data_IF_407891964480
#
_entry.id   IF_407891964480
#
_cell.length_a   1.000
_cell.length_b   1.000
_cell.length_c   1.000
_cell.angle_alpha   90.00
_cell.angle_beta   90.00
_cell.angle_gamma   90.00
#
_symmetry.space_group_name_H-M   'P 1'
#
loop_
_entity.id
_entity.type
_entity.pdbx_description
1 polymer ?
#
# COMPACT_ATOMS: atom_id res chain seq x y z
N UNK A 1 25.90 -2.73 13.16
CA UNK A 1 25.01 -4.03 13.57
C UNK A 1 25.83 -5.18 13.13
N UNK A 2 26.23 -5.81 13.87
CA UNK A 2 27.05 -7.08 14.97
C UNK A 2 26.31 -8.44 14.74
N UNK A 3 26.70 -9.22 13.19
CA UNK A 3 25.66 -10.48 12.97
C UNK A 3 26.52 -11.90 14.09
N UNK A 4 27.64 -11.36 14.70
CA UNK A 4 28.26 -12.70 14.99
C UNK A 4 29.45 -13.00 14.42
N UNK A 5 29.14 -13.37 13.24
CA UNK A 5 30.14 -13.99 12.51
C UNK A 5 31.28 -12.37 11.42
N UNK A 6 30.09 -11.49 11.24
CA UNK A 6 30.88 -10.17 10.68
C UNK A 6 29.68 -9.00 11.44
N UNK A 7 30.35 -7.99 10.84
CA UNK A 7 29.58 -6.74 11.31
C UNK A 7 29.49 -6.16 9.75
N UNK A 8 28.26 -5.43 10.01
CA UNK A 8 27.80 -4.35 8.94
C UNK A 8 27.65 -2.84 9.58
N UNK A 9 28.62 -1.86 8.41
CA UNK A 9 28.11 -0.58 9.33
C UNK A 9 27.43 0.01 7.95
N UNK A 10 26.93 1.48 8.43
CA UNK A 10 26.59 2.89 7.29
C UNK A 10 26.84 3.87 7.82
N UNK A 11 27.05 5.24 7.22
CA UNK A 11 27.36 6.19 7.69
C UNK A 11 26.59 7.17 6.81
N UNK A 12 26.33 8.39 7.38
CA UNK A 12 25.70 9.70 6.87
C UNK A 12 26.24 11.18 6.80
N UNK A 13 26.80 11.67 6.31
CA UNK A 13 27.06 13.13 6.51
C UNK A 13 26.20 14.01 5.76
N UNK A 14 25.71 15.30 6.80
CA UNK A 14 24.88 16.14 6.25
C UNK A 14 25.37 17.17 6.17
N UNK A 15 24.70 18.38 5.19
CA UNK A 15 24.83 19.36 5.06
C UNK A 15 24.44 20.33 6.48
N UNK A 16 24.65 21.51 6.44
CA UNK A 16 24.57 22.71 7.38
C UNK A 16 22.98 22.94 7.89
N UNK A 17 21.98 22.60 6.97
CA UNK A 17 20.97 22.73 6.92
C UNK A 17 19.75 21.31 7.28
N UNK A 18 20.63 20.64 7.70
CA UNK A 18 20.20 18.90 8.08
C UNK A 18 19.61 17.75 6.76
N UNK A 19 20.04 18.48 5.13
CA UNK A 19 19.77 17.23 4.54
C UNK A 19 20.96 16.64 4.29
N UNK A 20 20.62 15.32 3.95
CA UNK A 20 21.84 13.93 3.85
C UNK A 20 22.38 14.32 2.57
N UNK A 21 23.67 14.62 2.70
CA UNK A 21 24.91 14.99 2.02
C UNK A 21 25.69 14.01 1.32
N UNK A 22 25.52 12.23 2.07
CA UNK A 22 26.48 10.94 1.72
C UNK A 22 25.74 10.59 2.64
N UNK A 23 25.57 9.02 1.37
CA UNK A 23 25.47 8.09 2.85
C UNK A 23 26.73 6.72 2.26
N UNK A 24 26.92 6.24 2.80
CA UNK A 24 27.46 5.19 2.87
C UNK A 24 27.24 3.90 2.94
N UNK A 25 26.90 3.26 2.05
CA UNK A 25 25.92 1.44 2.48
C UNK A 25 26.74 0.42 3.09
N UNK A 26 26.16 -0.71 3.24
CA UNK A 26 26.74 -2.12 3.85
C UNK A 26 27.64 -2.47 2.83
N UNK A 27 27.79 -2.12 1.32
CA UNK A 27 28.67 -2.40 0.23
C UNK A 27 29.95 -1.30 0.63
N UNK A 28 30.16 -0.94 1.45
CA UNK A 28 30.91 0.39 1.00
C UNK A 28 30.79 1.38 0.39
N UNK A 29 29.87 1.62 -0.90
CA UNK A 29 29.83 2.64 -1.67
C UNK A 29 29.33 3.88 -1.03
N UNK A 30 29.90 4.50 -1.03
CA UNK A 30 29.39 6.02 -0.93
C UNK A 30 28.58 7.01 -2.29
N UNK A 31 27.53 7.19 -1.88
CA UNK A 31 26.25 8.24 -2.36
C UNK A 31 26.41 9.03 -2.36
N UNK A 32 26.74 10.35 -2.92
CA UNK A 32 26.59 11.95 -2.93
C UNK A 32 25.24 12.46 -3.03
N UNK A 33 24.32 13.44 -2.32
CA UNK A 33 23.40 13.75 -2.86
C UNK A 33 23.73 15.09 -3.61
N UNK A 34 22.62 15.70 -4.32
CA UNK A 34 22.79 17.26 -4.32
C UNK A 34 21.17 17.93 -4.79
N UNK A 35 21.36 18.90 -3.90
CA UNK A 35 19.68 19.94 -3.68
C UNK A 35 20.04 21.22 -4.14
N UNK A 36 18.72 21.51 -5.29
CA UNK A 36 18.73 23.14 -5.31
C UNK A 36 18.90 24.01 -4.40
N UNK A 37 18.75 25.26 -4.66
CA UNK A 37 18.08 26.59 -3.61
C UNK A 37 17.00 26.29 -2.64
N UNK A 38 16.10 25.50 -3.28
CA UNK A 38 14.66 25.25 -2.34
C UNK A 38 15.07 24.39 -2.26
N UNK A 39 16.06 23.38 -1.58
CA UNK A 39 16.16 22.04 -0.56
C UNK A 39 15.66 21.09 -1.44
N UNK A 40 15.23 21.34 -2.45
CA UNK A 40 14.55 19.75 -3.52
C UNK A 40 15.84 19.07 -3.50
N UNK A 41 15.58 17.57 -3.61
CA UNK A 41 16.60 16.65 -4.07
C UNK A 41 16.64 16.43 -5.81
N UNK A 42 18.23 16.87 -5.94
CA UNK A 42 18.11 17.01 -7.64
C UNK A 42 18.86 15.72 -8.04
N UNK A 43 19.72 15.46 -7.49
CA UNK A 43 20.50 13.63 -7.56
C UNK A 43 21.06 13.12 -7.06
N UNK A 44 21.38 11.88 -6.92
CA UNK A 44 22.06 10.59 -6.51
C UNK A 44 23.52 10.79 -7.39
N UNK A 45 24.52 10.98 -7.01
CA UNK A 45 25.72 10.46 -7.46
C UNK A 45 26.15 8.89 -7.14
N UNK A 46 26.43 8.07 -8.35
CA UNK A 46 26.75 6.64 -7.78
C UNK A 46 28.11 6.60 -8.32
N UNK A 47 29.17 6.33 -7.46
CA UNK A 47 30.67 6.04 -8.24
C UNK A 47 30.48 5.37 -9.06
N UNK A 48 31.38 5.74 -9.88
CA UNK A 48 31.56 4.61 -11.31
C UNK A 48 30.57 4.36 -12.32
N UNK A 49 29.36 5.00 -12.27
CA UNK A 49 27.97 5.14 -12.86
C UNK A 49 27.21 5.93 -12.97
N UNK A 50 27.60 6.98 -11.98
CA UNK A 50 27.35 8.45 -12.86
C UNK A 50 25.95 8.62 -12.21
N UNK A 51 25.02 9.30 -12.27
CA UNK A 51 23.78 10.61 -11.20
C UNK A 51 22.32 9.68 -11.69
N UNK A 52 21.54 9.45 -10.90
CA UNK A 52 20.06 9.55 -11.03
C UNK A 52 20.07 10.53 -10.56
N UNK A 53 19.39 11.59 -11.55
CA UNK A 53 19.28 13.08 -11.74
C UNK A 53 17.87 13.34 -12.02
N UNK A 54 17.14 14.50 -10.76
CA UNK A 54 16.23 14.68 -11.72
C UNK A 54 15.70 16.50 -12.30
N UNK A 55 15.95 15.98 -13.27
CA UNK A 55 15.99 17.12 -14.44
C UNK A 55 14.86 18.36 -14.30
N UNK A 56 13.49 18.24 -14.14
CA UNK A 56 12.56 19.37 -14.14
C UNK A 56 11.93 18.57 -13.03
N UNK A 57 11.29 19.78 -12.05
CA UNK A 57 10.46 19.85 -11.73
C UNK A 57 9.26 20.50 -11.96
N UNK A 58 7.82 20.41 -11.48
CA UNK A 58 6.86 20.99 -11.26
C UNK A 58 6.54 21.13 -9.58
N UNK A 59 6.74 22.17 -9.08
CA UNK A 59 6.63 22.72 -7.80
C UNK A 59 7.93 21.88 -7.30
N UNK A 60 7.47 20.76 -5.87
CA UNK A 60 7.93 19.90 -5.40
C UNK A 60 8.52 18.15 -6.15
N UNK A 61 7.89 17.80 -6.90
CA UNK A 61 7.82 16.88 -7.56
C UNK A 61 8.10 16.63 -9.11
N UNK A 62 9.32 15.58 -9.39
CA UNK A 62 9.59 15.92 -10.35
C UNK A 62 8.97 15.43 -11.75
N UNK A 63 9.47 16.11 -13.02
CA UNK A 63 8.65 15.80 -14.35
C UNK A 63 9.65 14.90 -15.09
N UNK A 64 10.60 14.99 -14.52
CA UNK A 64 11.69 14.27 -15.68
C UNK A 64 12.97 13.46 -14.76
N UNK A 65 13.39 12.23 -14.81
CA UNK A 65 14.22 11.61 -14.41
C UNK A 65 15.04 10.99 -15.09
N UNK A 66 16.65 11.51 -14.61
CA UNK A 66 17.29 10.67 -16.01
C UNK A 66 18.43 9.50 -14.64
N UNK A 67 18.50 8.06 -15.76
CA UNK A 67 19.24 7.38 -14.63
C UNK A 67 20.51 6.88 -15.36
N UNK A 68 21.56 6.59 -14.89
CA UNK A 68 23.11 6.06 -15.52
C UNK A 68 22.36 5.26 -16.51
N UNK A 69 23.71 5.74 -17.56
CA UNK A 69 23.41 4.70 -18.66
C UNK A 69 22.44 5.78 -19.89
N UNK A 70 21.39 6.63 -19.29
CA UNK A 70 20.95 7.36 -19.99
C UNK A 70 19.46 6.96 -20.31
N UNK A 71 18.74 6.17 -19.86
CA UNK A 71 17.63 5.79 -19.63
C UNK A 71 16.99 6.96 -18.83
N UNK A 72 15.28 7.19 -19.66
CA UNK A 72 14.57 8.70 -18.69
C UNK A 72 13.09 8.42 -18.72
N UNK A 73 12.79 8.79 -16.82
CA UNK A 73 11.73 8.39 -16.52
C UNK A 73 10.94 9.78 -16.73
N UNK A 74 9.36 10.06 -16.92
CA UNK A 74 8.51 11.44 -16.89
C UNK A 74 7.47 11.22 -16.36
N UNK A 75 6.95 12.26 -15.61
CA UNK A 75 5.64 12.11 -15.31
C UNK A 75 4.99 12.97 -15.53
N UNK A 76 3.71 13.09 -15.68
CA UNK A 76 2.84 14.31 -15.49
C UNK A 76 1.85 13.96 -14.44
N UNK A 77 1.17 15.36 -14.11
CA UNK A 77 0.33 14.99 -13.08
C UNK A 77 -1.00 16.15 -13.37
N UNK A 78 -1.79 16.14 -12.32
CA UNK A 78 -3.25 16.83 -12.36
C UNK A 78 -3.22 18.07 -11.34
N UNK A 79 -4.07 18.45 -11.17
CA UNK A 79 -4.42 20.42 -10.40
C UNK A 79 -3.86 19.77 -9.32
N UNK A 80 -4.23 18.22 -8.71
CA UNK A 80 -4.12 18.26 -7.34
C UNK A 80 -2.45 17.78 -7.51
N UNK A 81 -1.66 17.66 -7.59
CA UNK A 81 -0.64 16.83 -7.70
C UNK A 81 -0.25 15.43 -7.86
N UNK A 82 -1.65 14.70 -8.43
CA UNK A 82 -1.37 13.27 -7.89
C UNK A 82 -1.01 12.99 -9.86
N UNK A 83 0.04 12.02 -9.42
CA UNK A 83 0.86 11.49 -10.62
C UNK A 83 -0.34 10.98 -11.89
N UNK A 84 -0.89 11.89 -13.09
CA UNK A 84 -1.27 11.38 -14.39
C UNK A 84 -0.85 10.45 -15.23
N UNK A 85 0.53 10.69 -15.31
CA UNK A 85 0.83 9.71 -16.41
C UNK A 85 2.48 9.43 -15.88
N UNK A 86 2.80 8.33 -16.20
CA UNK A 86 4.63 7.66 -15.95
C UNK A 86 4.92 7.33 -17.06
N UNK A 87 6.28 7.47 -17.94
CA UNK A 87 6.64 6.60 -18.65
C UNK A 87 8.00 6.52 -18.69
N UNK A 88 8.31 5.32 -18.63
CA UNK A 88 10.07 5.14 -18.82
C UNK A 88 10.56 4.64 -20.17
N UNK A 89 11.68 5.51 -21.06
CA UNK A 89 12.37 5.26 -22.01
C UNK A 89 14.26 4.67 -21.65
N UNK A 90 13.90 3.46 -22.23
CA UNK A 90 15.53 3.22 -22.26
C UNK A 90 16.65 4.27 -23.35
N UNK A 91 17.99 4.12 -22.87
CA UNK A 91 18.82 4.97 -23.72
C UNK A 91 18.76 4.98 -25.09
N UNK A 92 18.46 4.75 -25.84
CA UNK A 92 17.59 4.32 -27.47
C UNK A 92 16.27 5.05 -27.55
N UNK A 93 15.73 5.38 -27.11
CA UNK A 93 14.35 6.16 -26.67
C UNK A 93 13.13 5.22 -26.98
N UNK A 94 13.71 3.59 -26.38
CA UNK A 94 12.38 2.94 -26.92
C UNK A 94 11.96 2.90 -25.51
N UNK A 95 10.37 2.92 -25.88
CA UNK A 95 9.08 2.97 -24.29
C UNK A 95 9.67 1.69 -23.41
N UNK A 96 9.18 1.58 -22.61
CA UNK A 96 9.76 0.59 -21.24
C UNK A 96 8.37 0.11 -20.58
N UNK A 97 7.88 1.55 -20.39
CA UNK A 97 6.81 1.83 -19.67
C UNK A 97 6.16 2.53 -20.10
N UNK A 98 4.52 2.79 -20.09
CA UNK A 98 4.10 4.11 -20.56
C UNK A 98 2.27 3.43 -19.50
N UNK A 99 2.29 4.48 -18.70
CA UNK A 99 1.00 4.43 -17.65
C UNK A 99 0.36 5.40 -17.61
N UNK A 100 -0.90 5.47 -17.98
CA UNK A 100 -2.14 6.60 -17.55
C UNK A 100 -2.75 6.57 -16.69
N UNK A 101 -3.14 7.46 -15.78
CA UNK A 101 -4.24 7.17 -15.07
C UNK A 101 -5.51 8.46 -15.17
N UNK A 102 -6.67 7.38 -14.78
CA UNK A 102 -7.75 8.04 -14.74
C UNK A 102 -8.23 8.27 -13.23
N UNK A 103 -8.92 8.99 -12.73
CA UNK A 103 -9.19 8.97 -11.13
C UNK A 103 -10.88 9.80 -11.22
N UNK A 104 -11.13 9.29 -10.07
CA UNK A 104 -12.28 9.70 -9.99
C UNK A 104 -12.48 11.14 -9.15
N UNK A 105 -13.49 11.31 -8.52
CA UNK A 105 -13.69 13.25 -7.83
C UNK A 105 -13.11 12.72 -6.31
N UNK A 106 -12.86 11.67 -6.51
CA UNK A 106 -12.23 11.00 -4.53
C UNK A 106 -10.32 11.20 -4.82
N UNK A 107 -10.50 10.72 -5.81
CA UNK A 107 -9.19 10.62 -6.47
C UNK A 107 -8.75 8.90 -6.72
N UNK A 108 -9.53 8.23 -6.30
CA UNK A 108 -9.42 7.06 -6.55
C UNK A 108 -9.31 6.69 -8.07
N UNK A 109 -8.27 5.85 -8.71
CA UNK A 109 -7.61 5.72 -9.89
C UNK A 109 -8.96 4.89 -10.36
N UNK A 110 -9.63 5.26 -11.53
CA UNK A 110 -10.83 4.21 -12.07
C UNK A 110 -10.53 3.63 -13.66
N UNK A 111 -9.45 3.87 -14.21
CA UNK A 111 -8.73 3.13 -15.01
C UNK A 111 -7.07 3.64 -15.05
N UNK A 112 -5.97 2.44 -15.51
CA UNK A 112 -4.86 2.82 -15.90
C UNK A 112 -4.48 2.31 -17.10
N UNK A 113 -4.12 2.90 -17.88
CA UNK A 113 -3.60 2.59 -19.05
C UNK A 113 -2.90 1.85 -18.96
N UNK A 114 -1.95 0.84 -19.83
CA UNK A 114 -0.42 0.80 -20.01
C UNK A 114 -0.06 0.27 -21.01
N UNK A 115 1.08 -0.14 -21.74
CA UNK A 115 1.81 -0.75 -22.52
C UNK A 115 1.37 -1.96 -23.09
N UNK A 116 0.59 -2.56 -22.20
CA UNK A 116 0.34 -3.80 -22.37
C UNK A 116 -1.59 -4.41 -22.20
N UNK A 117 -2.27 -3.24 -22.08
CA UNK A 117 -3.70 -2.94 -22.09
C UNK A 117 -3.98 -2.08 -21.13
N UNK A 118 -5.28 -2.18 -20.91
CA UNK A 118 -6.08 -1.29 -20.17
C UNK A 118 -6.27 -1.86 -18.90
N UNK A 119 -6.72 -1.40 -17.88
CA UNK A 119 -7.10 -1.69 -16.42
C UNK A 119 -8.33 -1.32 -16.00
N UNK A 120 -9.27 -1.95 -15.56
CA UNK A 120 -10.78 -0.96 -14.90
C UNK A 120 -10.77 -0.87 -13.58
N UNK A 121 -10.79 -0.42 -12.90
CA UNK A 121 -11.43 -0.38 -11.40
C UNK A 121 -12.31 0.16 -10.98
N UNK A 122 -12.94 -0.60 -9.98
CA UNK A 122 -14.78 -0.18 -9.36
C UNK A 122 -14.88 -0.34 -7.81
N UNK A 123 -15.22 0.64 -7.36
CA UNK A 123 -15.22 0.92 -5.86
C UNK A 123 -17.03 1.06 -5.38
N UNK A 124 -16.46 0.11 -4.26
CA UNK A 124 -18.20 0.55 -3.09
C UNK A 124 -18.14 2.03 -2.61
N UNK A 125 -18.76 2.69 -2.08
CA UNK A 125 -19.29 3.42 -1.06
C UNK A 125 -18.17 4.16 -0.27
N UNK A 126 -17.67 3.39 0.35
CA UNK A 126 -16.35 3.03 1.26
C UNK A 126 -15.30 3.25 0.62
N UNK A 127 -15.21 3.31 -0.79
CA UNK A 127 -14.16 3.42 -1.74
C UNK A 127 -13.07 1.97 -1.34
N UNK A 128 -14.04 0.97 -1.20
CA UNK A 128 -13.30 -0.68 -0.94
C UNK A 128 -13.23 -1.16 -2.71
N UNK A 129 -12.26 -1.83 -3.12
CA UNK A 129 -12.10 -2.08 -4.25
C UNK A 129 -12.80 -3.17 -4.47
N UNK A 130 -13.64 -3.27 -5.30
CA UNK A 130 -14.62 -4.34 -5.99
C UNK A 130 -14.72 -5.27 -7.43
N UNK A 131 -14.12 -4.38 -8.29
CA UNK A 131 -13.56 -5.25 -9.56
C UNK A 131 -12.40 -4.70 -9.94
N UNK A 132 -11.42 -5.74 -10.45
CA UNK A 132 -10.49 -5.32 -11.65
C UNK A 132 -10.68 -6.09 -12.69
N UNK A 133 -10.85 -5.11 -13.93
CA UNK A 133 -10.68 -5.85 -15.44
C UNK A 133 -9.06 -5.47 -15.44
N UNK A 134 -8.33 -6.52 -15.57
CA UNK A 134 -6.95 -6.76 -15.84
C UNK A 134 -6.68 -6.99 -17.45
N UNK A 135 -5.82 -6.46 -18.08
CA UNK A 135 -5.68 -7.15 -19.69
C UNK A 135 -4.99 -8.22 -19.68
N UNK A 136 -4.39 -9.04 -18.60
CA UNK A 136 -3.17 -10.20 -18.85
C UNK A 136 -3.67 -11.11 -18.01
N UNK A 137 -4.18 -11.07 -16.72
CA UNK A 137 -4.32 -11.88 -15.89
C UNK A 137 -5.69 -11.87 -15.70
N UNK A 138 -6.56 -12.93 -14.39
CA UNK A 138 -7.91 -13.13 -14.52
C UNK A 138 -8.47 -11.83 -14.26
N UNK A 139 -9.72 -11.84 -14.26
CA UNK A 139 -10.44 -10.63 -13.53
C UNK A 139 -10.95 -10.99 -12.48
N UNK A 140 -10.65 -9.67 -11.37
CA UNK A 140 -10.74 -9.80 -9.81
C UNK A 140 -12.22 -9.16 -9.36
N UNK A 141 -12.87 -9.41 -8.50
CA UNK A 141 -14.03 -8.89 -7.94
C UNK A 141 -14.34 -9.47 -6.58
N UNK A 142 -14.83 -8.64 -5.47
CA UNK A 142 -14.29 -8.46 -3.80
C UNK A 142 -16.19 -8.14 -3.73
N UNK A 143 -16.28 -8.53 -2.58
CA UNK A 143 -17.53 -7.55 -1.81
C UNK A 143 -16.88 -7.98 -0.78
N UNK A 144 -17.47 -6.92 0.51
CA UNK A 144 -16.89 -6.95 2.36
C UNK A 144 -18.35 -6.83 2.66
N UNK A 145 -18.08 -7.21 4.02
CA UNK A 145 -19.26 -6.83 5.16
C UNK A 145 -18.80 -5.36 5.70
N UNK A 146 -19.54 -4.98 6.94
CA UNK A 146 -19.47 -3.64 7.47
C UNK A 146 -18.38 -3.61 8.08
N UNK A 147 -17.48 -4.07 8.16
CA UNK A 147 -16.22 -3.78 8.80
C UNK A 147 -14.74 -4.18 7.90
N UNK A 148 -15.31 -4.83 6.52
CA UNK A 148 -14.45 -4.35 5.36
C UNK A 148 -13.64 -5.53 6.03
N UNK A 149 -14.08 -6.95 5.85
CA UNK A 149 -13.62 -8.10 5.81
C UNK A 149 -14.21 -8.61 4.22
N UNK A 150 -13.32 -9.17 3.36
CA UNK A 150 -13.82 -9.92 2.46
C UNK A 150 -14.72 -10.83 2.42
N UNK A 151 -15.72 -10.89 1.64
CA UNK A 151 -16.80 -11.62 1.74
C UNK A 151 -16.89 -12.99 0.53
N UNK A 152 -17.00 -11.98 -0.70
CA UNK A 152 -16.77 -13.09 -1.86
C UNK A 152 -15.13 -12.67 -2.92
N UNK A 153 -15.12 -13.24 -3.60
CA UNK A 153 -14.44 -13.21 -5.20
C UNK A 153 -15.34 -13.22 -6.36
N UNK A 154 -14.17 -12.99 -7.54
CA UNK A 154 -15.05 -13.02 -8.59
C UNK A 154 -15.38 -14.40 -8.71
N UNK A 155 -16.38 -15.05 -9.64
CA UNK A 155 -16.86 -16.55 -10.17
C UNK A 155 -17.88 -16.72 -8.79
N UNK A 156 -18.15 -15.79 -7.33
CA UNK A 156 -19.01 -16.08 -6.28
C UNK A 156 -19.04 -17.52 -5.71
N UNK A 157 -18.27 -18.33 -6.33
CA UNK A 157 -17.98 -19.74 -5.47
C UNK A 157 -17.24 -19.76 -4.27
N UNK A 158 -16.31 -18.86 -3.72
CA UNK A 158 -15.48 -18.94 -2.93
C UNK A 158 -15.73 -18.03 -2.06
N UNK A 159 -16.91 -18.97 -0.82
CA UNK A 159 -17.10 -17.75 0.33
C UNK A 159 -16.00 -17.47 1.38
N UNK A 160 -15.61 -16.02 2.10
CA UNK A 160 -14.88 -15.96 2.52
C UNK A 160 -15.69 -15.92 4.31
N UNK A 161 -15.54 -17.15 4.98
CA UNK A 161 -16.04 -17.44 6.50
C UNK A 161 -15.21 -16.43 7.36
N UNK A 162 -15.78 -15.59 8.03
CA UNK A 162 -15.19 -14.79 9.41
C UNK A 162 -15.84 -14.79 10.43
N UNK A 163 -15.11 -15.08 11.51
CA UNK A 163 -15.80 -14.99 12.79
C UNK A 163 -16.01 -13.57 13.78
N UNK A 164 -16.66 -13.38 14.59
CA UNK A 164 -16.84 -11.98 15.54
C UNK A 164 -15.72 -11.46 16.04
N UNK A 165 -14.31 -12.07 15.49
CA UNK A 165 -12.94 -11.47 15.91
C UNK A 165 -12.47 -10.78 14.67
N UNK A 166 -13.08 -11.02 13.28
CA UNK A 166 -12.47 -10.11 11.88
C UNK A 166 -11.66 -11.55 11.76
N UNK A 167 -11.37 -13.05 12.63
CA UNK A 167 -10.52 -13.93 11.96
C UNK A 167 -11.29 -14.68 10.86
N UNK A 168 -10.03 -15.04 9.74
CA UNK A 168 -10.93 -15.77 8.17
C UNK A 168 -10.78 -17.07 9.23
N UNK A 169 -12.18 -17.97 9.02
CA UNK A 169 -12.22 -19.32 9.40
C UNK A 169 -11.94 -20.40 7.94
N UNK A 170 -12.36 -20.15 7.23
CA UNK A 170 -12.02 -20.31 5.89
C UNK A 170 -12.17 -19.57 4.62
N UNK A 171 -11.84 -19.80 3.64
CA UNK A 171 -12.29 -19.75 1.77
C UNK A 171 -11.92 -20.48 1.06
N UNK A 172 -12.92 -21.22 0.58
CA UNK A 172 -13.28 -21.83 -0.08
C UNK A 172 -12.84 -23.69 0.55
N UNK A 173 -12.05 -24.10 0.35
CA UNK A 173 -11.41 -25.51 0.40
C UNK A 173 -10.36 -24.95 1.81
N UNK A 174 -9.77 -23.94 1.60
CA UNK A 174 -8.92 -23.21 2.80
C UNK A 174 -9.48 -23.27 4.24
N UNK A 175 -8.70 -23.79 5.06
CA UNK A 175 -9.75 -23.59 6.36
C UNK A 175 -8.19 -23.01 7.52
N UNK A 176 -8.67 -21.90 8.30
CA UNK A 176 -7.43 -21.77 9.40
C UNK A 176 -7.86 -21.74 10.67
N UNK A 177 -6.81 -21.25 11.42
CA UNK A 177 -6.58 -21.52 13.08
C UNK A 177 -5.92 -20.19 13.87
N UNK A 178 -5.98 -19.49 14.63
CA UNK A 178 -5.92 -19.03 15.35
C UNK A 178 -5.14 -19.12 16.74
N UNK A 179 -4.32 -18.41 17.76
CA UNK A 179 -4.07 -18.27 18.92
C UNK A 179 -4.68 -17.25 19.64
N UNK A 180 -4.54 -17.35 20.91
CA UNK A 180 -5.56 -16.14 21.50
C UNK A 180 -5.29 -14.79 21.38
N UNK A 181 -4.36 -14.65 20.92
CA UNK A 181 -3.65 -13.28 20.46
C UNK A 181 -4.10 -13.16 19.40
N UNK A 182 -4.73 -13.85 18.36
CA UNK A 182 -5.37 -13.63 17.12
C UNK A 182 -4.08 -13.86 16.12
N UNK A 183 -2.71 -14.51 16.52
CA UNK A 183 -1.95 -15.02 15.08
C UNK A 183 -2.54 -16.34 14.42
N UNK A 184 -2.64 -15.99 13.41
CA UNK A 184 -2.95 -17.19 12.34
C UNK A 184 -2.03 -18.38 12.75
N UNK A 185 -2.32 -19.40 13.41
CA UNK A 185 -1.35 -20.56 13.80
C UNK A 185 -1.37 -21.72 12.41
N UNK A 186 -2.49 -22.01 11.81
CA UNK A 186 -2.26 -23.15 10.40
C UNK A 186 -2.87 -22.38 9.43
N UNK A 187 -2.97 -22.62 8.15
CA UNK A 187 -3.52 -22.68 7.05
C UNK A 187 -3.71 -24.41 6.53
N UNK A 188 -4.45 -24.67 5.99
CA UNK A 188 -4.63 -25.66 6.14
C UNK A 188 -5.73 -26.24 4.55
N UNK A 189 -5.38 -26.43 3.52
CA UNK A 189 -5.88 -26.59 2.09
C UNK A 189 -6.02 -27.78 1.22
N UNK A 190 -7.40 -28.89 2.28
CA UNK A 190 -7.42 -30.33 2.14
C UNK A 190 -6.13 -31.14 2.87
N UNK A 191 -5.27 -31.87 2.99
CA UNK A 191 -4.77 -32.16 3.63
C UNK A 191 -3.44 -31.62 3.84
N UNK A 192 -2.99 -30.76 3.01
CA UNK A 192 -1.80 -29.93 3.52
C UNK A 192 -1.75 -28.46 4.18
N UNK A 193 -1.50 -28.77 5.33
CA UNK A 193 -1.05 -27.98 6.50
C UNK A 193 0.09 -27.26 6.07
N UNK A 194 -0.11 -25.99 6.76
CA UNK A 194 1.10 -25.22 6.99
C UNK A 194 0.97 -24.27 8.29
N UNK A 195 2.16 -24.63 9.29
CA UNK A 195 2.06 -24.32 10.65
C UNK A 195 3.03 -23.10 11.16
N UNK A 196 2.36 -21.99 11.69
CA UNK A 196 2.76 -20.52 12.09
C UNK A 196 3.05 -20.62 13.43
N UNK A 197 4.68 -20.55 14.13
CA UNK A 197 5.05 -20.03 15.12
C UNK A 197 5.64 -18.71 15.57
N UNK A 198 5.24 -18.21 16.74
CA UNK A 198 5.35 -16.92 16.87
C UNK A 198 5.97 -16.44 18.52
N UNK A 199 6.95 -15.64 18.56
CA UNK A 199 7.86 -15.30 19.64
C UNK A 199 6.22 -14.52 20.71
N UNK A 200 6.97 -14.31 21.84
CA UNK A 200 6.04 -13.79 23.00
C UNK A 200 5.91 -12.16 22.46
N UNK A 201 6.29 -11.45 21.51
CA UNK A 201 5.79 -10.11 21.04
C UNK A 201 5.25 -10.62 19.79
N UNK A 202 4.79 -11.56 19.36
CA UNK A 202 3.85 -12.06 18.40
C UNK A 202 4.12 -12.25 17.45
N UNK A 203 5.48 -12.09 16.77
CA UNK A 203 6.36 -12.09 15.82
C UNK A 203 6.54 -13.53 14.91
N UNK A 204 6.44 -13.58 13.62
CA UNK A 204 6.53 -14.93 13.14
C UNK A 204 7.90 -15.45 13.04
N UNK A 205 8.31 -16.31 14.02
CA UNK A 205 9.51 -16.63 13.95
C UNK A 205 9.96 -17.97 12.94
N UNK A 206 8.88 -19.05 12.65
CA UNK A 206 8.85 -20.61 12.68
C UNK A 206 7.84 -20.55 11.65
N UNK A 207 8.02 -21.57 10.02
CA UNK A 207 6.77 -21.84 9.24
C UNK A 207 7.01 -23.67 9.15
N UNK A 208 6.26 -24.35 9.11
CA UNK A 208 6.44 -25.28 9.31
C UNK A 208 5.27 -26.43 8.15
N UNK A 209 5.83 -26.94 7.85
CA UNK A 209 4.56 -27.81 6.94
C UNK A 209 3.57 -28.75 7.79
N UNK A 210 2.81 -29.50 7.71
CA UNK A 210 1.48 -30.09 8.28
C UNK A 210 2.85 -31.55 9.05
N UNK A 211 3.78 -31.82 8.52
CA UNK A 211 4.38 -33.33 8.59
C UNK A 211 5.45 -32.85 9.98
N UNK A 212 5.74 -31.57 10.24
CA UNK A 212 6.84 -30.76 11.20
C UNK A 212 8.11 -30.54 10.35
N UNK A 213 8.06 -30.45 9.08
CA UNK A 213 9.51 -29.93 8.11
C UNK A 213 9.17 -28.60 8.29
N UNK A 214 10.49 -27.86 8.70
CA UNK A 214 10.51 -26.51 8.77
C UNK A 214 10.49 -25.92 6.98
N UNK A 215 10.21 -25.12 6.50
CA UNK A 215 10.17 -24.33 5.76
C UNK A 215 10.80 -23.02 5.80
N UNK A 216 10.56 -22.32 7.48
CA UNK A 216 11.06 -20.53 7.57
C UNK A 216 11.90 -20.85 8.74
N UNK A 217 12.77 -20.22 9.44
CA UNK A 217 13.33 -19.59 10.62
C UNK A 217 13.46 -18.56 10.32
N UNK A 218 13.08 -17.53 11.47
CA UNK A 218 13.47 -15.96 11.55
C UNK A 218 13.57 -15.07 12.99
N UNK A 219 14.72 -14.28 12.39
CA UNK A 219 14.84 -13.67 14.07
C UNK A 219 14.87 -12.50 13.87
N UNK A 220 14.52 -11.28 15.17
CA UNK A 220 14.34 -10.06 14.79
C UNK A 220 15.29 -9.74 16.18
N UNK A 221 15.14 -7.71 15.61
CA UNK A 221 16.04 -7.14 16.62
C UNK A 221 14.73 -6.34 17.69
N UNK A 222 15.13 -5.94 18.97
CA UNK A 222 14.57 -5.31 19.82
C UNK A 222 13.21 -4.15 18.83
N UNK A 223 13.33 -3.94 17.81
CA UNK A 223 12.51 -2.81 16.84
C UNK A 223 12.05 -3.59 16.39
N UNK A 224 12.12 -5.28 16.09
CA UNK A 224 10.87 -5.51 15.18
C UNK A 224 11.37 -5.92 13.86
N UNK A 225 12.69 -5.31 13.42
CA UNK A 225 13.33 -5.74 12.06
C UNK A 225 13.89 -7.18 11.91
N UNK A 226 13.89 -8.23 10.98
CA UNK A 226 14.32 -9.05 10.91
C UNK A 226 15.47 -9.28 10.28
N UNK A 227 16.35 -9.46 11.34
CA UNK A 227 18.12 -9.51 10.77
C UNK A 227 18.62 -11.08 10.21
N UNK A 228 18.18 -12.13 10.31
CA UNK A 228 17.84 -12.77 9.41
C UNK A 228 16.89 -13.81 9.14
N UNK A 229 16.79 -14.67 8.30
CA UNK A 229 16.24 -16.12 7.82
C UNK A 229 16.71 -16.90 7.37
N UNK A 230 16.25 -18.18 7.97
CA UNK A 230 17.13 -19.34 7.57
C UNK A 230 16.02 -20.26 6.46
N UNK A 231 16.32 -20.72 5.47
CA UNK A 231 15.61 -21.60 4.49
C UNK A 231 16.36 -22.79 4.51
N UNK A 232 16.52 -24.06 4.19
CA UNK A 232 16.90 -25.42 4.59
C UNK A 232 18.39 -25.15 4.52
N UNK A 233 18.84 -24.83 6.02
CA UNK A 233 19.96 -24.30 6.17
C UNK A 233 20.40 -23.25 5.74
N UNK A 234 20.54 -22.66 4.77
CA UNK A 234 20.64 -20.97 4.23
C UNK A 234 20.45 -20.21 4.84
N UNK A 235 21.30 -19.39 5.84
CA UNK A 235 20.69 -18.30 5.79
C UNK A 235 20.77 -16.83 5.09
N UNK A 236 20.29 -16.03 5.19
CA UNK A 236 20.12 -15.02 4.93
C UNK A 236 20.01 -13.76 5.85
N UNK A 237 21.07 -12.79 5.90
CA UNK A 237 20.71 -11.47 6.60
C UNK A 237 20.54 -10.50 5.95
N UNK A 238 20.09 -9.65 6.81
CA UNK A 238 19.19 -8.52 6.30
C UNK A 238 19.35 -7.21 7.10
N UNK A 239 20.28 -6.09 6.53
CA UNK A 239 20.34 -5.04 7.08
C UNK A 239 19.84 -3.95 6.65
N UNK A 240 19.22 -3.05 7.43
CA UNK A 240 18.46 -1.79 7.69
C UNK A 240 19.32 -0.53 7.83
N UNK A 241 18.92 0.74 7.10
CA UNK A 241 19.02 2.09 7.10
C UNK A 241 17.55 2.77 8.04
N UNK A 242 17.97 4.49 7.67
CA UNK A 242 16.53 5.01 8.14
C UNK A 242 15.21 5.43 6.56
N UNK A 243 16.41 4.29 5.55
CA UNK A 243 15.02 4.37 4.60
C UNK A 243 14.45 2.66 4.56
N UNK A 244 14.97 1.80 5.37
CA UNK A 244 14.50 0.70 5.31
C UNK A 244 15.54 -0.50 5.05
N UNK A 245 15.44 -1.43 4.19
CA UNK A 245 15.90 -2.94 3.92
C UNK A 245 17.64 -2.37 3.08
N UNK A 246 18.48 -2.23 3.45
CA UNK A 246 19.78 -2.07 1.86
C UNK A 246 20.45 -2.91 1.98
N UNK A 247 20.28 -3.71 2.37
CA UNK A 247 21.20 -4.74 2.65
C UNK A 247 20.90 -6.49 2.46
N UNK A 248 21.29 -7.54 2.04
CA UNK A 248 21.05 -8.59 2.21
C UNK A 248 22.69 -9.80 2.08
N UNK A 249 22.43 -10.00 3.17
CA UNK A 249 24.20 -10.90 3.17
C UNK A 249 23.97 -12.25 3.44
N UNK A 250 24.75 -13.30 2.99
CA UNK A 250 24.90 -14.87 3.48
C UNK A 250 25.31 -14.97 4.85
N UNK A 251 25.18 -15.82 5.50
CA UNK A 251 25.58 -16.38 7.14
C UNK A 251 27.05 -15.73 7.38
N UNK A 252 28.23 -15.63 6.16
CA UNK A 252 29.48 -15.04 6.33
C UNK A 252 29.60 -13.55 6.36
N UNK A 253 28.62 -13.22 5.78
CA UNK A 253 28.85 -11.60 5.24
C UNK A 253 28.99 -11.34 3.92
N UNK A 254 29.09 -12.48 3.06
CA UNK A 254 28.77 -12.08 1.65
C UNK A 254 28.03 -11.36 1.17
N UNK A 255 27.85 -10.01 0.68
CA UNK A 255 26.67 -9.42 0.10
C UNK A 255 25.73 -10.22 -1.05
N UNK A 256 24.94 -10.25 -0.88
CA UNK A 256 23.87 -11.05 -1.78
C UNK A 256 23.19 -9.65 -2.86
N UNK A 257 22.84 -8.65 -2.08
CA UNK A 257 21.63 -7.82 -2.98
C UNK A 257 22.08 -6.32 -1.98
N UNK A 258 22.13 -5.65 -2.34
CA UNK A 258 21.98 -4.02 -2.10
C UNK A 258 21.10 -2.88 -2.68
N UNK A 259 20.49 -2.39 -1.84
CA UNK A 259 19.36 -1.39 -2.13
C UNK A 259 19.43 0.20 -2.12
N UNK A 260 19.75 0.95 -3.52
CA UNK A 260 19.49 2.40 -2.65
C UNK A 260 17.80 2.77 -2.95
N UNK A 261 17.46 3.60 -2.19
CA UNK A 261 15.94 4.64 -2.09
C UNK A 261 16.46 6.09 -2.34
N UNK A 262 15.32 6.31 -2.39
CA UNK A 262 15.25 8.53 -2.35
C UNK A 262 15.21 8.52 -1.19
N UNK A 263 15.97 9.65 -0.88
CA UNK A 263 16.43 10.07 0.55
C UNK A 263 15.63 10.69 1.37
N UNK A 264 15.41 10.29 2.45
CA UNK A 264 14.44 10.64 3.26
C UNK A 264 13.30 10.07 2.50
N UNK A 265 12.81 9.22 2.36
CA UNK A 265 11.55 8.31 1.62
C UNK A 265 10.96 7.57 2.99
N UNK A 266 9.96 6.94 3.11
CA UNK A 266 9.17 6.12 4.31
C UNK A 266 9.73 4.77 3.74
N UNK A 267 9.93 4.30 5.05
CA UNK A 267 10.59 3.29 5.10
C UNK A 267 10.13 2.25 3.88
N UNK A 268 11.26 1.08 3.20
CA UNK A 268 10.96 0.68 2.01
C UNK A 268 10.27 1.11 1.20
N UNK A 269 9.97 2.58 0.95
CA UNK A 269 9.43 2.86 -0.19
C UNK A 269 10.18 3.32 -0.98
N UNK A 270 9.85 3.41 -2.54
CA UNK A 270 10.38 4.29 -3.67
C UNK A 270 12.05 4.06 -3.84
N UNK A 271 12.15 2.62 -3.84
CA UNK A 271 13.55 2.05 -4.22
C UNK A 271 13.91 2.85 -5.35
N UNK A 272 15.34 2.75 -5.47
CA UNK A 272 16.04 4.09 -6.88
C UNK A 272 16.42 2.57 -7.60
N UNK A 273 17.69 2.01 -6.93
CA UNK A 273 18.24 1.00 -7.99
C UNK A 273 18.49 -0.52 -6.89
N UNK A 274 19.08 -1.46 -7.47
CA UNK A 274 19.47 -2.70 -6.48
C UNK A 274 20.70 -2.98 -7.70
N UNK A 275 21.45 -3.57 -6.40
CA UNK A 275 23.09 -3.99 -6.68
C UNK A 275 22.71 -5.44 -6.50
N UNK A 276 23.26 -6.31 -7.81
CA UNK A 276 23.46 -7.86 -7.32
C UNK A 276 24.33 -8.40 -8.33
N UNK A 277 25.87 -8.77 -8.02
CA UNK A 277 26.96 -9.25 -8.66
C UNK A 277 27.22 -8.19 -9.28
N UNK A 278 27.35 -7.00 -8.02
CA UNK A 278 28.34 -5.78 -8.78
C UNK A 278 27.74 -5.00 -9.64
N UNK A 279 26.37 -5.65 -10.60
CA UNK A 279 26.13 -4.59 -11.24
C UNK A 279 24.63 -3.74 -10.73
N UNK A 280 24.31 -2.74 -11.51
CA UNK A 280 23.31 -1.85 -11.20
C UNK A 280 22.14 -2.24 -12.11
N UNK A 281 21.14 -2.26 -11.18
CA UNK A 281 19.91 -2.38 -11.77
C UNK A 281 18.52 -1.09 -11.35
N UNK A 282 17.64 -0.10 -12.27
CA UNK A 282 16.99 0.65 -12.01
C UNK A 282 15.42 0.30 -11.76
N UNK A 283 15.00 0.57 -10.59
CA UNK A 283 13.60 0.47 -10.48
C UNK A 283 12.57 1.53 -11.68
N UNK A 284 11.60 0.45 -11.85
CA UNK A 284 10.98 1.63 -13.07
C UNK A 284 9.36 0.80 -12.00
N UNK A 285 8.72 1.95 -11.35
CA UNK A 285 7.86 2.09 -10.38
C UNK A 285 6.53 2.34 -10.94
N UNK A 286 5.54 1.99 -10.60
CA UNK A 286 4.03 2.74 -10.80
C UNK A 286 4.19 4.22 -9.41
N UNK A 287 2.79 4.36 -9.35
CA UNK A 287 2.39 5.43 -8.90
C UNK A 287 2.61 5.63 -7.35
N UNK A 288 2.97 4.15 -6.68
CA UNK A 288 2.38 3.67 -5.31
C UNK A 288 3.94 3.78 -5.19
N UNK A 289 4.81 3.34 -5.72
CA UNK A 289 6.25 3.28 -5.70
C UNK A 289 6.38 1.28 -5.19
N UNK A 290 5.64 0.98 -6.29
CA UNK A 290 5.68 -0.54 -6.52
C UNK A 290 6.90 -1.06 -7.73
N UNK A 291 7.77 -1.82 -7.63
CA UNK A 291 8.50 -2.18 -8.67
C UNK A 291 7.93 -2.91 -9.72
N UNK A 292 7.97 -2.47 -10.93
CA UNK A 292 7.15 -2.42 -12.63
C UNK A 292 8.08 -3.78 -13.05
N UNK A 293 9.42 -2.87 -13.36
CA UNK A 293 10.22 -3.26 -14.17
C UNK A 293 11.90 -3.24 -13.36
N UNK A 294 12.96 -3.69 -13.86
CA UNK A 294 14.56 -3.38 -13.61
C UNK A 294 14.67 -3.07 -15.10
N UNK A 295 15.69 -2.79 -15.14
CA UNK A 295 16.59 -2.11 -16.29
C UNK A 295 18.02 -1.66 -15.91
N UNK A 296 18.62 -2.61 -16.81
CA UNK A 296 19.85 -2.21 -16.66
C UNK A 296 20.61 -0.91 -16.94
N UNK A 297 21.57 -0.52 -16.93
CA UNK A 297 22.53 0.49 -17.26
C UNK A 297 22.45 0.85 -18.98
N UNK A 298 22.53 -0.58 -19.83
CA UNK A 298 22.32 -0.45 -21.11
C UNK A 298 20.48 -0.09 -21.65
N UNK A 299 19.80 -0.57 -21.03
CA UNK A 299 18.19 -0.45 -21.17
C UNK A 299 17.62 -1.80 -20.91
N UNK A 300 18.28 -2.82 -21.14
CA UNK A 300 17.34 -3.80 -21.23
C UNK A 300 16.76 -3.93 -19.60
N UNK A 301 15.55 -5.04 -20.21
CA UNK A 301 14.44 -5.04 -18.98
C UNK A 301 15.12 -6.30 -18.79
N UNK A 302 15.49 -6.42 -17.21
CA UNK A 302 15.81 -8.05 -16.36
C UNK A 302 14.96 -8.53 -15.53
N UNK A 303 14.16 -8.19 -15.57
CA UNK A 303 13.08 -8.30 -14.22
C UNK A 303 11.80 -7.35 -14.47
N UNK A 304 10.47 -8.08 -14.72
CA UNK A 304 9.49 -6.96 -14.69
C UNK A 304 7.98 -8.37 -14.08
N UNK A 305 7.16 -8.08 -13.60
CA UNK A 305 5.97 -8.66 -13.50
C UNK A 305 4.74 -7.69 -13.32
N UNK A 306 3.18 -8.65 -13.47
CA UNK A 306 2.52 -8.11 -13.94
C UNK A 306 1.43 -8.54 -12.17
N UNK A 307 0.78 -7.28 -11.42
CA UNK A 307 0.20 -7.32 -10.10
C UNK A 307 -1.17 -7.92 -10.25
N UNK A 308 -1.77 -8.95 -9.65
CA UNK A 308 -3.08 -8.58 -9.10
C UNK A 308 -3.22 -7.93 -7.79
N UNK A 309 -4.88 -7.32 -7.90
CA UNK A 309 -5.14 -6.18 -7.05
C UNK A 309 -4.52 -5.85 -5.80
N UNK A 310 -4.17 -7.37 -4.95
CA UNK A 310 -4.13 -6.99 -3.48
C UNK A 310 -2.05 -7.68 -3.54
N UNK A 311 -2.02 -7.52 -4.67
CA UNK A 311 -0.24 -7.28 -4.56
C UNK A 311 0.62 -8.28 -4.67
N UNK A 312 -0.24 -9.71 -5.00
CA UNK A 312 0.38 -10.92 -5.69
C UNK A 312 1.14 -10.55 -6.84
N UNK A 313 2.33 -10.79 -7.02
CA UNK A 313 3.32 -10.68 -8.63
C UNK A 313 3.32 -12.15 -9.44
N UNK A 314 3.16 -11.85 -10.44
CA UNK A 314 3.45 -12.89 -11.76
C UNK A 314 4.32 -12.30 -12.37
N UNK A 315 5.81 -12.94 -11.86
CA UNK A 315 7.47 -12.86 -12.47
C UNK A 315 6.64 -13.23 -13.69
N UNK A 316 7.66 -12.06 -14.48
CA UNK A 316 7.89 -12.57 -16.37
C UNK A 316 8.81 -13.77 -16.59
N UNK A 317 8.58 -15.22 -17.53
CA UNK A 317 9.60 -16.36 -17.07
C UNK A 317 10.95 -15.86 -18.10
N UNK A 318 11.34 -14.83 -18.15
CA UNK A 318 12.40 -14.01 -19.06
C UNK A 318 13.39 -13.36 -18.08
N UNK A 319 12.37 -12.94 -16.61
CA UNK A 319 13.50 -12.42 -16.16
C UNK A 319 14.45 -13.23 -15.94
N UNK A 320 16.23 -12.30 -16.06
CA UNK A 320 17.23 -13.37 -15.52
C UNK A 320 18.15 -12.49 -13.87
N UNK A 321 17.03 -11.94 -13.01
CA UNK A 321 17.73 -11.80 -11.95
C UNK A 321 15.98 -11.76 -11.04
N UNK A 322 16.55 -11.66 -9.38
CA UNK A 322 15.11 -12.10 -8.98
C UNK A 322 15.09 -10.73 -7.87
N UNK A 323 13.68 -9.92 -7.83
CA UNK A 323 13.33 -9.09 -7.08
C UNK A 323 12.18 -9.22 -6.21
N UNK A 324 12.91 -9.51 -4.64
CA UNK A 324 11.98 -9.69 -3.65
C UNK A 324 11.34 -8.45 -3.14
N UNK A 325 11.66 -7.46 -3.39
CA UNK A 325 10.58 -5.94 -3.02
C UNK A 325 9.28 -6.46 -3.64
N UNK A 326 8.08 -6.26 -2.91
CA UNK A 326 6.72 -6.20 -3.44
C UNK A 326 6.09 -4.34 -3.03
N UNK A 327 4.99 -4.42 -2.87
CA UNK A 327 4.33 -3.02 -2.28
C UNK A 327 5.16 -2.50 -1.71
N UNK A 328 4.81 -1.09 -1.46
CA UNK A 328 5.89 -0.69 -0.62
C UNK A 328 6.25 -0.94 0.67
N UNK A 329 6.96 -0.69 1.10
CA UNK A 329 7.32 -1.92 2.92
C UNK A 329 7.06 -3.45 2.81
N UNK A 330 7.23 -4.01 1.53
CA UNK A 330 6.44 -5.41 1.42
C UNK A 330 8.12 -6.20 1.19
N UNK A 331 8.61 -7.14 1.36
CA UNK A 331 9.47 -8.18 1.01
C UNK A 331 9.04 -9.58 0.60
N UNK A 332 8.66 -9.97 -0.17
CA UNK A 332 8.03 -11.26 -0.50
C UNK A 332 9.31 -12.58 -0.56
N UNK A 333 8.69 -13.90 0.57
CA UNK A 333 9.43 -14.60 1.18
C UNK A 333 8.71 -15.86 0.50
N UNK A 334 9.89 -16.60 -1.01
CA UNK A 334 9.05 -17.68 -1.23
C UNK A 334 8.63 -18.72 -1.24
N UNK A 335 9.35 -18.90 0.17
CA UNK A 335 9.39 -20.20 0.92
C UNK A 335 7.77 -20.30 1.71
N UNK A 336 7.51 -18.88 2.01
CA UNK A 336 6.31 -19.46 2.51
C UNK A 336 5.12 -19.07 1.91
N UNK A 337 5.27 -17.46 0.70
CA UNK A 337 4.59 -17.06 0.01
C UNK A 337 3.62 -15.58 0.46
N UNK A 338 4.37 -15.37 1.89
CA UNK A 338 4.35 -14.36 2.84
C UNK A 338 4.93 -13.27 2.24
N UNK A 339 4.42 -12.02 2.00
CA UNK A 339 5.22 -10.71 2.23
C UNK A 339 5.11 -9.96 3.48
N UNK A 340 6.45 -10.09 3.79
CA UNK A 340 7.38 -9.65 5.27
C UNK A 340 6.80 -7.70 4.72
N UNK A 341 6.07 -7.45 5.68
CA UNK A 341 6.06 -6.01 6.00
C UNK A 341 6.21 -5.05 7.05
N UNK A 342 7.36 -5.46 7.70
CA UNK A 342 8.05 -5.20 8.88
C UNK A 342 7.42 -5.42 9.93
N UNK A 343 6.09 -5.29 10.69
CA UNK A 343 5.35 -5.65 11.79
C UNK A 343 4.50 -6.33 11.42
N UNK A 344 4.11 -6.38 9.80
CA UNK A 344 3.40 -8.07 10.37
C UNK A 344 3.27 -8.67 8.71
N UNK A 345 3.48 -9.75 8.80
CA UNK A 345 3.10 -10.84 7.31
C UNK A 345 1.68 -10.84 6.75
N UNK A 346 2.18 -10.60 5.51
CA UNK A 346 0.84 -10.59 4.64
C UNK A 346 0.80 -11.52 3.66
N UNK A 347 -0.21 -11.75 3.37
CA UNK A 347 -0.71 -12.63 2.36
C UNK A 347 -1.67 -12.06 1.18
N UNK A 348 -1.22 -11.86 0.16
CA UNK A 348 -1.62 -10.94 -0.89
C UNK A 348 -3.20 -11.64 -1.51
N UNK A 349 -3.35 -13.17 -1.57
CA UNK A 349 -4.21 -13.59 -2.39
C UNK A 349 -5.50 -13.40 -1.71
N UNK A 350 -5.19 -13.10 -0.08
CA UNK A 350 -6.30 -13.07 0.45
C UNK A 350 -6.38 -11.68 0.86
N UNK A 351 -5.28 -10.55 0.46
CA UNK A 351 -5.72 -9.32 0.87
C UNK A 351 -5.91 -9.10 2.29
N UNK A 352 -5.01 -9.64 3.52
CA UNK A 352 -4.88 -9.29 4.74
C UNK A 352 -3.93 -10.31 5.24
N UNK A 353 -3.20 -9.40 6.83
CA UNK A 353 -2.18 -9.90 7.54
C UNK A 353 -2.43 -11.23 8.52
N UNK A 354 -1.36 -11.74 8.45
CA UNK A 354 -1.76 -13.33 9.29
C UNK A 354 -1.53 -12.60 11.02
N UNK A 355 -1.63 -11.70 11.68
CA UNK A 355 -1.76 -11.28 13.08
C UNK A 355 -2.14 -10.05 12.97
N UNK A 356 -3.02 -9.95 14.03
CA UNK A 356 -3.21 -8.12 14.10
C UNK A 356 -2.98 -7.34 14.28
N UNK A 357 -3.27 -6.34 13.90
CA UNK A 357 -2.46 -4.54 13.61
C UNK A 357 -1.48 -4.41 15.06
N UNK A 358 -1.08 -4.53 15.29
CA UNK A 358 0.05 -4.03 16.31
C UNK A 358 -0.25 -2.76 17.06
N UNK A 359 -0.77 -1.54 16.59
CA UNK A 359 -1.28 -0.30 16.80
C UNK A 359 -2.43 -0.99 17.18
N UNK A 360 -3.44 -2.16 17.48
CA UNK A 360 -4.73 -2.52 17.96
C UNK A 360 -5.86 -1.51 17.13
N UNK A 361 -6.80 -1.27 17.70
CA UNK A 361 -7.77 -0.62 17.29
C UNK A 361 -7.49 1.08 16.67
N UNK A 362 -6.28 1.32 17.06
CA UNK A 362 -6.22 3.13 16.20
C UNK A 362 -5.86 2.41 14.90
N UNK A 363 -5.50 1.40 14.29
CA UNK A 363 -5.51 0.97 12.64
C UNK A 363 -7.08 0.92 12.23
N UNK A 364 -7.58 0.76 13.27
CA UNK A 364 -9.27 0.10 12.50
C UNK A 364 -9.90 -0.61 13.58
N UNK A 365 -11.41 -0.74 13.05
CA UNK A 365 -12.00 -2.18 13.84
C UNK A 365 -11.21 -3.47 13.70
N UNK A 366 -11.18 -3.65 12.15
CA UNK A 366 -10.93 -4.91 11.32
C UNK A 366 -9.36 -4.52 11.55
N UNK A 367 -9.03 -5.62 12.42
CA UNK A 367 -7.44 -5.45 12.73
C UNK A 367 -6.73 -6.58 12.01
N UNK A 368 -6.86 -7.30 10.51
CA UNK A 368 -6.51 -8.23 9.58
C UNK A 368 -5.76 -7.52 8.43
N UNK A 369 -7.14 -6.28 7.90
CA UNK A 369 -6.99 -5.90 6.07
C UNK A 369 -6.13 -4.68 6.03
N UNK A 370 -5.47 -4.85 4.91
CA UNK A 370 -4.70 -4.18 4.28
C UNK A 370 -5.20 -3.09 3.92
N UNK A 371 -5.12 -1.89 3.83
CA UNK A 371 -5.07 -0.34 3.05
C UNK A 371 -6.88 -0.48 2.98
N UNK A 372 -7.51 -0.56 3.75
CA UNK A 372 -9.07 -0.22 3.70
C UNK A 372 -9.85 -1.11 2.77
N UNK A 373 -9.36 -1.84 2.05
CA UNK A 373 -9.53 -2.75 0.68
C UNK A 373 -9.44 -1.80 -0.62
N UNK A 374 -8.63 -1.02 -0.39
CA UNK A 374 -8.26 -0.13 -1.29
C UNK A 374 -6.72 -0.42 -1.49
N UNK A 375 -6.10 -1.05 -2.00
CA UNK A 375 -4.73 -1.37 -2.37
C UNK A 375 -4.22 -0.25 -3.93
N UNK A 376 -5.13 0.11 -4.79
CA UNK A 376 -4.36 0.50 -5.71
C UNK A 376 -4.16 2.23 -5.72
N UNK A 377 -4.90 2.24 -4.33
CA UNK A 377 -4.50 3.86 -4.03
C UNK A 377 -3.93 4.41 -2.87
N UNK A 378 -3.78 3.08 -2.01
CA UNK A 378 -2.51 3.27 -0.74
C UNK A 378 -2.03 2.00 -0.83
N UNK A 379 -1.01 2.42 0.72
CA UNK A 379 0.20 1.83 0.74
C UNK A 379 0.10 1.64 2.33
N UNK A 380 0.95 0.39 2.63
CA UNK A 380 1.46 0.13 4.00
C UNK A 380 2.80 0.24 4.12
N UNK A 381 3.69 0.96 4.32
CA UNK A 381 5.50 0.80 4.46
C UNK A 381 5.73 -0.11 5.01
N UNK A 382 4.58 -0.23 6.93
CA UNK A 382 5.29 -0.31 8.30
C UNK A 382 4.40 -1.66 8.34
N UNK A 383 3.18 -1.81 7.76
CA UNK A 383 2.26 -2.93 7.88
C UNK A 383 1.83 -2.16 9.20
N UNK A 384 1.35 -1.06 9.31
CA UNK A 384 0.71 -0.18 10.67
C UNK A 384 -0.35 0.52 10.01
N UNK A 385 -1.19 0.37 8.85
CA UNK A 385 -2.25 0.66 8.25
C UNK A 385 -3.12 -0.34 8.33
N UNK A 386 -4.39 0.01 8.90
CA UNK A 386 -5.23 -1.43 8.66
C UNK A 386 -6.95 -0.15 8.20
N UNK A 387 -7.69 -1.04 8.53
CA UNK A 387 -9.25 -0.65 7.98
C UNK A 387 -9.80 0.41 9.09
N UNK A 388 -9.21 1.95 8.38
CA UNK A 388 -10.27 2.82 8.43
C UNK A 388 -10.80 3.53 7.79
N UNK A 389 -11.94 3.22 7.26
CA UNK A 389 -13.15 3.53 5.75
C UNK A 389 -12.92 4.93 5.64
N UNK A 390 -12.38 5.82 4.64
CA UNK A 390 -11.91 6.95 4.72
C UNK A 390 -13.95 7.20 4.21
N UNK A 391 -14.08 7.62 5.78
CA UNK A 391 -15.60 8.37 5.67
C UNK A 391 -15.66 9.89 4.89
N UNK A 392 -16.56 10.32 4.26
CA UNK A 392 -16.78 11.00 3.80
C UNK A 392 -16.83 12.20 4.76
N UNK A 393 -15.67 13.30 4.91
CA UNK A 393 -15.75 14.25 6.21
C UNK A 393 -17.20 15.05 6.02
N UNK A 394 -17.69 14.51 7.38
CA UNK A 394 -18.87 15.20 8.23
C UNK A 394 -18.67 16.74 8.03
N UNK A 395 -19.23 17.53 7.38
CA UNK A 395 -18.66 19.16 8.00
C UNK A 395 -18.80 19.40 9.16
N UNK A 396 -17.49 20.42 9.61
CA UNK A 396 -16.94 20.55 10.50
C UNK A 396 -17.73 21.55 11.26
N UNK A 397 -18.47 22.44 10.68
CA UNK A 397 -19.44 23.36 10.81
C UNK A 397 -20.97 23.76 10.37
N UNK A 398 -21.31 24.32 10.97
CA UNK A 398 -22.43 25.18 10.56
C UNK A 398 -22.92 26.01 9.15
N UNK A 399 -21.56 26.08 9.23
CA UNK A 399 -20.91 27.27 7.80
C UNK A 399 -21.13 26.39 6.77
N UNK A 400 -20.15 25.13 6.57
CA UNK A 400 -19.99 23.71 5.77
C UNK A 400 -21.30 23.42 5.24
N UNK A 401 -22.15 23.20 6.55
CA UNK A 401 -23.38 22.67 6.15
C UNK A 401 -24.26 23.43 4.69
N UNK A 402 -24.64 24.73 5.36
CA UNK A 402 -25.54 25.96 4.83
C UNK A 402 -24.88 25.88 3.01
N UNK A 403 -23.48 25.93 2.84
CA UNK A 403 -22.90 26.04 1.76
C UNK A 403 -23.34 24.31 1.03
N UNK A 404 -22.90 23.40 1.90
CA UNK A 404 -23.13 21.96 1.48
C UNK A 404 -25.09 22.09 0.72
N UNK A 405 -25.62 22.50 1.49
CA UNK A 405 -27.12 22.80 0.90
C UNK A 405 -27.17 23.76 -0.12
N UNK A 406 -26.54 24.64 -0.06
CA UNK A 406 -26.23 25.67 -1.03
C UNK A 406 -26.09 25.08 -2.50
N UNK A 407 -25.41 24.23 -2.36
CA UNK A 407 -24.88 23.52 -3.54
C UNK A 407 -25.72 22.45 -4.33
N UNK A 408 -26.55 21.81 -3.41
CA UNK A 408 -27.51 20.37 -3.75
C UNK A 408 -28.83 21.98 -4.31
N UNK A 409 -28.69 22.77 -4.00
CA UNK A 409 -30.15 23.78 -4.24
C UNK A 409 -29.39 23.99 -5.90
N UNK A 410 -28.17 24.39 -6.03
CA UNK A 410 -27.45 24.91 -7.31
C UNK A 410 -27.57 23.95 -8.58
N UNK A 411 -27.31 22.86 -7.88
CA UNK A 411 -27.15 22.00 -9.18
C UNK A 411 -28.90 20.78 -9.49
N UNK A 412 -29.63 21.66 -9.39
CA UNK A 412 -31.06 21.14 -9.57
C UNK A 412 -31.55 20.33 -8.85
N UNK A 413 -31.09 19.40 -7.75
CA UNK A 413 -31.79 18.52 -6.77
C UNK A 413 -32.06 19.09 -5.83
N UNK A 414 -33.32 19.87 -6.21
CA UNK A 414 -34.78 20.90 -5.24
C UNK A 414 -35.40 19.67 -4.37
N UNK A 415 -35.04 19.77 -3.36
CA UNK A 415 -35.72 18.86 -2.27
C UNK A 415 -36.80 19.79 -1.68
N UNK A 416 -38.17 19.85 -2.39
CA UNK A 416 -39.32 20.90 -1.77
C UNK A 416 -39.58 20.90 -0.65
N UNK A 417 -39.05 20.12 0.30
CA UNK A 417 -39.30 19.66 1.81
C UNK A 417 -38.89 20.33 3.04
N UNK A 418 -37.32 20.90 2.43
CA UNK A 418 -36.24 21.74 3.03
C UNK A 418 -36.95 22.97 3.01
N UNK A 419 -37.64 23.62 2.05
CA UNK A 419 -37.40 25.50 1.71
C UNK A 419 -39.13 25.73 2.24
N UNK A 420 -39.58 25.00 3.07
CA UNK A 420 -40.54 26.02 3.35
C UNK A 420 -40.74 25.76 5.11
N UNK A 421 -39.43 25.73 5.56
CA UNK A 421 -39.25 25.94 7.09
C UNK A 421 -39.45 27.65 7.19
N UNK A 422 -40.14 28.08 7.04
CA UNK A 422 -40.62 29.63 7.54
C UNK A 422 -40.28 30.18 9.06
N UNK A 423 -39.86 31.13 9.12
CA UNK A 423 -39.42 31.68 10.69
C UNK A 423 -40.92 31.49 11.65
N UNK A 424 -41.58 31.78 10.50
CA UNK A 424 -43.04 32.45 11.60
C UNK A 424 -43.40 31.19 12.00
N UNK A 425 -44.31 30.74 13.01
CA UNK A 425 -44.51 30.60 14.33
C UNK A 425 -44.85 29.04 14.24
N UNK A 426 -44.81 28.32 13.80
CA UNK A 426 -45.26 26.90 14.36
C UNK A 426 -44.25 26.20 15.71
N UNK A 427 -45.04 25.13 16.48
CA UNK A 427 -45.19 24.87 17.24
C UNK A 427 -43.50 24.22 17.44
N UNK A 428 -42.70 23.88 18.86
CA UNK A 428 -41.31 22.97 18.35
C UNK A 428 -41.58 21.46 17.85
N UNK A 429 -42.85 20.61 18.12
CA UNK A 429 -43.43 20.15 17.79
C UNK A 429 -43.28 19.21 16.17
N UNK A 430 -44.12 20.43 15.62
CA UNK A 430 -44.48 20.29 14.36
C UNK A 430 -43.29 20.73 12.78
N UNK A 431 -42.20 21.94 14.15
CA UNK A 431 -40.78 21.42 13.29
C UNK A 431 -39.53 20.50 13.43
N UNK A 432 -39.78 19.85 14.55
CA UNK A 432 -39.53 18.23 14.83
C UNK A 432 -39.71 17.20 14.01
N UNK A 433 -40.71 17.18 13.36
CA UNK A 433 -41.27 16.30 12.13
C UNK A 433 -40.80 17.01 11.08
N UNK A 434 -41.00 17.93 11.36
CA UNK A 434 -40.23 18.80 9.71
C UNK A 434 -38.43 18.56 9.49
N UNK A 435 -37.90 18.79 10.69
CA UNK A 435 -36.75 18.47 10.43
C UNK A 435 -36.27 16.89 9.97
N UNK A 436 -36.40 16.13 10.85
CA UNK A 436 -36.40 14.69 10.92
C UNK A 436 -36.63 14.18 9.36
N UNK A 437 -38.10 15.19 8.68
CA UNK A 437 -38.36 14.19 7.17
C UNK A 437 -37.08 14.74 6.46
N UNK A 438 -36.67 15.84 6.32
CA UNK A 438 -35.77 16.89 6.01
C UNK A 438 -34.55 16.57 5.99
N UNK A 439 -33.70 15.85 6.96
CA UNK A 439 -32.93 14.84 7.45
C UNK A 439 -32.81 13.48 6.52
N UNK A 440 -34.01 13.20 6.39
CA UNK A 440 -34.48 11.42 5.69
C UNK A 440 -34.56 11.99 4.75
N UNK A 441 -35.32 12.82 4.20
CA UNK A 441 -35.27 13.50 2.59
C UNK A 441 -33.42 14.04 1.79
N UNK A 442 -33.14 14.48 2.51
CA UNK A 442 -31.29 14.77 2.27
C UNK A 442 -30.60 13.72 2.14
N UNK A 443 -30.43 12.83 3.67
CA UNK A 443 -30.07 11.50 3.09
C UNK A 443 -30.45 10.62 1.99
N UNK A 444 -31.58 10.39 1.91
CA UNK A 444 -32.43 9.72 0.71
C UNK A 444 -32.17 10.49 -0.50
N UNK A 445 -31.93 11.72 -1.45
CA UNK A 445 -30.81 12.05 -2.16
C UNK A 445 -29.85 11.88 -2.24
N UNK A 446 -29.30 11.65 -1.35
CA UNK A 446 -27.29 11.63 -1.72
C UNK A 446 -26.95 9.74 -1.67
N UNK A 447 -28.00 9.28 -0.89
CA UNK A 447 -27.58 7.60 -1.20
C UNK A 447 -28.48 6.45 -1.15
N UNK A 448 -29.46 6.22 -2.37
CA UNK A 448 -30.61 5.53 -2.04
C UNK A 448 -30.56 4.60 -1.65
N UNK A 449 -29.72 3.55 -1.42
CA UNK A 449 -29.44 2.17 -1.41
C UNK A 449 -29.55 1.70 0.19
N UNK A 450 -29.10 2.55 1.25
CA UNK A 450 -29.66 1.96 2.82
C UNK A 450 -28.29 3.08 4.33
N UNK A 451 -27.57 3.31 3.75
CA UNK A 451 -27.12 3.56 4.88
C UNK A 451 -26.83 5.02 5.59
N UNK A 452 -27.88 5.39 5.67
CA UNK A 452 -29.07 6.26 5.95
C UNK A 452 -28.62 6.77 7.73
N UNK A 453 -28.41 5.97 8.52
CA UNK A 453 -28.56 6.08 9.65
C UNK A 453 -27.22 7.08 10.84
N UNK A 454 -26.13 6.45 10.48
CA UNK A 454 -25.58 7.27 11.03
C UNK A 454 -25.55 9.11 10.14
N UNK A 455 -25.96 9.35 8.87
CA UNK A 455 -26.42 10.26 8.35
C UNK A 455 -27.85 11.27 8.97
N UNK A 456 -28.65 10.32 9.15
CA UNK A 456 -29.68 10.33 9.79
C UNK A 456 -29.90 10.93 11.36
N UNK A 457 -29.11 10.09 12.31
CA UNK A 457 -28.82 10.41 13.70
C UNK A 457 -27.99 11.75 13.97
N UNK A 458 -26.66 11.72 13.09
CA UNK A 458 -25.76 13.24 13.05
C UNK A 458 -26.95 14.30 12.49
N UNK A 459 -27.69 13.94 11.63
CA UNK A 459 -28.24 15.58 11.74
C UNK A 459 -29.51 15.75 12.32
N UNK A 460 -30.15 14.81 12.74
CA UNK A 460 -31.38 15.17 13.72
C UNK A 460 -30.54 15.31 15.36
N UNK A 461 -29.75 14.69 15.78
CA UNK A 461 -29.07 14.87 16.91
C UNK A 461 -28.34 16.52 16.83
N UNK A 462 -28.02 17.26 15.74
CA UNK A 462 -27.67 18.52 15.66
C UNK A 462 -28.38 19.65 15.14
N UNK A 463 -29.66 19.70 14.39
CA UNK A 463 -30.86 20.77 14.01
C UNK A 463 -31.80 20.25 14.87
N UNK A 464 -31.95 19.07 15.78
CA UNK A 464 -33.27 19.04 16.60
C UNK A 464 -32.88 18.75 17.72
N UNK A 465 -31.37 18.98 18.33
CA UNK A 465 -31.22 19.47 19.45
C UNK A 465 -31.24 17.82 20.68
N UNK A 466 -31.44 16.76 20.00
CA UNK A 466 -31.50 15.55 21.15
C UNK A 466 -29.97 15.06 21.82
N UNK A 467 -30.20 14.64 22.64
CA UNK A 467 -28.79 13.75 23.22
C UNK A 467 -28.54 12.62 22.47
N UNK A 468 -27.33 11.94 22.20
CA UNK A 468 -27.31 10.70 21.83
C UNK A 468 -27.62 9.18 22.47
N UNK A 469 -28.50 8.44 22.45
CA UNK A 469 -28.92 7.39 23.16
C UNK A 469 -28.21 6.21 21.98
#
# INVERSE_FOLDING_TARGET
>A
MDYGLFAKEFSYSYYKNGLKESYTGPDGVTYTYTYDNANQWVSMDIPGQGAITNNVFNWTRPVSTTYPGGAVRTYSYDALMQTQSIAAMDPAQNTVMDYQYTRDLMGNITSKETEDGDYTYAYDELYQLTSVDNPSLDDEGYTYDDVGNRLTELGGVQDYLVNANNELVSHGDVTYTYDDNGNTTSITNGTEAVNYFYDVEDRLIRVEDGDGSVAAEYYYDPFGRRLWKDVNGTRTCYFYSDEGLVGEFSAEGTLIKSYGYKPNSTWTTNPLFMVQDSEYYYYQNDHLGTPQKLVSENGAVVWSAVYHAFGEAEVDAGSTIENNLRFPGQYFDAETGLHYNFTRSYIPQIGRYVRIDTIGTKGGVNLYCYVTGNPANLIDPEGLMGCKPKLPEIPKSPGDFKDAIKKLKKNGKAIKECAEMDDSNDSCEDKWEGCQECCKAAAQAINPTGLWHNWYVACTTWLCNLPPE
#
